data_IF_376586574134
#
_entry.id   IF_376586574134
#
_cell.length_a   1.000
_cell.length_b   1.000
_cell.length_c   1.000
_cell.angle_alpha   90.00
_cell.angle_beta   90.00
_cell.angle_gamma   90.00
#
_symmetry.space_group_name_H-M   'P 1'
#
loop_
_entity.id
_entity.type
_entity.pdbx_description
1 polymer ?
#
# COMPACT_ATOMS: atom_id res chain seq x y z
N UNK A 1 5.68 9.20 -18.14
CA UNK A 1 5.14 9.95 -16.54
C UNK A 1 5.88 9.97 -15.86
N UNK A 2 6.75 11.35 -15.07
CA UNK A 2 7.66 11.04 -14.02
C UNK A 2 6.70 11.05 -13.04
N UNK A 3 7.64 10.42 -11.68
CA UNK A 3 7.42 9.82 -10.46
C UNK A 3 6.91 10.73 -9.87
N UNK A 4 6.63 11.88 -9.82
CA UNK A 4 6.22 12.72 -8.88
C UNK A 4 4.66 13.16 -9.44
N UNK A 5 4.25 13.06 -11.12
CA UNK A 5 3.17 13.12 -11.38
C UNK A 5 1.91 11.92 -11.07
N UNK A 6 3.27 10.33 -10.65
CA UNK A 6 2.48 9.01 -10.47
C UNK A 6 1.96 9.22 -9.18
N UNK A 7 2.89 10.00 -8.29
CA UNK A 7 2.26 9.77 -7.00
C UNK A 7 1.45 10.77 -6.56
N UNK A 8 1.13 12.33 -7.47
CA UNK A 8 0.37 13.15 -7.05
C UNK A 8 -1.19 12.56 -7.89
N UNK A 9 -1.01 11.54 -8.14
CA UNK A 9 -2.41 10.75 -8.92
C UNK A 9 -2.70 9.46 -8.57
N UNK A 10 -1.63 9.00 -7.33
CA UNK A 10 -1.91 7.70 -6.82
C UNK A 10 -2.38 8.35 -5.50
N UNK A 11 -2.21 9.46 -5.03
CA UNK A 11 -2.61 9.83 -3.63
C UNK A 11 -3.71 10.50 -3.59
N UNK A 12 -4.19 11.07 -4.97
CA UNK A 12 -5.89 11.16 -5.72
C UNK A 12 -6.85 10.03 -5.29
N UNK A 13 -6.48 9.11 -6.24
CA UNK A 13 -6.51 7.51 -6.44
C UNK A 13 -7.08 6.97 -5.06
N UNK A 14 -5.74 6.73 -4.06
CA UNK A 14 -6.22 6.40 -2.88
C UNK A 14 -7.10 7.42 -1.68
N UNK A 15 -6.80 8.51 -1.90
CA UNK A 15 -7.68 9.51 -1.04
C UNK A 15 -8.89 9.55 -1.28
N UNK A 16 -9.97 8.64 -2.42
CA UNK A 16 -10.91 8.20 -2.62
C UNK A 16 -11.70 7.35 -1.75
N UNK A 17 -10.43 6.06 -1.46
CA UNK A 17 -10.62 4.79 -1.06
C UNK A 17 -10.34 5.01 0.61
N UNK A 18 -9.06 5.36 1.14
CA UNK A 18 -8.90 5.51 2.43
C UNK A 18 -8.84 7.32 3.22
N UNK A 19 -9.19 7.23 4.39
CA UNK A 19 -9.78 8.33 4.85
C UNK A 19 -8.96 9.19 5.61
N UNK A 20 -7.90 8.50 6.18
CA UNK A 20 -7.08 9.27 7.46
C UNK A 20 -5.62 9.01 6.23
N UNK A 21 -5.16 10.19 6.21
CA UNK A 21 -4.00 10.64 5.50
C UNK A 21 -2.71 10.28 5.61
N UNK A 22 -2.70 10.25 6.98
CA UNK A 22 -1.23 9.09 7.28
C UNK A 22 -1.31 7.96 6.77
N UNK A 23 -2.44 7.02 6.35
CA UNK A 23 -2.52 5.67 5.79
C UNK A 23 -2.48 5.89 4.59
N UNK A 24 -2.64 6.87 3.56
CA UNK A 24 -2.50 6.90 2.43
C UNK A 24 -1.39 7.49 1.72
N UNK A 25 -0.27 8.38 2.73
CA UNK A 25 0.79 8.29 2.22
C UNK A 25 2.08 7.14 2.34
N UNK A 26 1.36 6.03 3.37
CA UNK A 26 1.92 4.96 3.78
C UNK A 26 1.84 3.81 2.90
N UNK A 27 0.43 4.03 2.04
CA UNK A 27 0.19 2.82 1.16
C UNK A 27 0.32 3.30 -0.21
N UNK A 28 0.17 4.94 -0.17
CA UNK A 28 1.02 5.24 -1.27
C UNK A 28 2.60 4.92 -1.74
N UNK A 29 3.32 5.08 -0.73
CA UNK A 29 5.07 4.65 -0.49
C UNK A 29 5.09 3.17 -1.16
N UNK A 30 4.43 2.51 -0.38
CA UNK A 30 4.06 1.30 -0.97
C UNK A 30 3.90 0.95 -2.01
N UNK A 31 2.77 1.81 -2.41
CA UNK A 31 2.39 1.12 -4.07
C UNK A 31 3.73 1.42 -5.20
N UNK A 32 4.17 2.40 -4.48
CA UNK A 32 5.47 3.08 -5.74
C UNK A 32 6.32 2.56 -5.64
N UNK A 33 7.13 1.48 -4.43
CA UNK A 33 7.63 0.28 -4.61
C UNK A 33 7.54 -0.93 -4.99
N UNK A 34 6.34 -0.88 -4.81
CA UNK A 34 5.51 -2.40 -5.48
C UNK A 34 5.63 -1.80 -7.10
N UNK A 35 5.43 -0.99 -7.47
CA UNK A 35 5.65 -0.67 -9.02
C UNK A 35 6.76 -0.48 -9.73
N UNK A 36 7.53 0.16 -9.00
CA UNK A 36 9.30 -0.19 -9.14
C UNK A 36 9.67 -1.59 -9.57
N UNK A 37 9.51 -2.65 -8.20
CA UNK A 37 9.92 -4.05 -8.50
C UNK A 37 9.15 -4.68 -9.20
N UNK A 38 8.26 -4.42 -9.59
CA UNK A 38 6.88 -5.37 -10.89
C UNK A 38 7.04 -4.35 -11.97
N UNK A 39 8.21 -3.20 -12.13
CA UNK A 39 8.35 -2.71 -13.17
C UNK A 39 8.75 -3.51 -15.23
N UNK A 40 9.54 -4.52 -14.76
CA UNK A 40 9.47 -5.54 -15.63
C UNK A 40 8.28 -6.41 -15.77
N UNK A 41 7.49 -6.54 -15.40
CA UNK A 41 6.10 -7.48 -15.41
C UNK A 41 5.02 -6.42 -16.38
N UNK A 42 5.31 -4.93 -16.13
CA UNK A 42 4.48 -4.41 -17.25
C UNK A 42 4.59 -4.66 -18.81
N UNK A 43 3.34 -5.32 -19.18
CA UNK A 43 3.16 -5.65 -20.68
C UNK A 43 2.45 -4.44 -21.98
N UNK A 44 2.46 -3.40 -21.41
CA UNK A 44 1.67 -2.23 -22.00
C UNK A 44 0.24 -2.52 -22.12
N UNK A 45 -0.42 -3.57 -21.82
CA UNK A 45 -1.41 -4.24 -22.40
C UNK A 45 -2.47 -3.00 -21.54
N UNK A 46 -2.44 -2.58 -21.11
CA UNK A 46 -3.10 -1.17 -20.24
C UNK A 46 -2.05 0.35 -20.11
N UNK A 47 -3.05 1.56 -20.01
CA UNK A 47 -2.08 2.43 -19.61
C UNK A 47 -1.50 2.23 -18.13
N UNK A 48 -0.30 3.01 -18.12
CA UNK A 48 0.97 2.86 -16.95
C UNK A 48 -0.10 3.17 -15.63
N UNK A 49 -0.97 4.11 -15.91
CA UNK A 49 -1.58 4.52 -14.65
C UNK A 49 -2.54 3.60 -14.29
N UNK A 50 -3.43 2.93 -15.24
CA UNK A 50 -4.36 1.82 -14.81
C UNK A 50 -4.12 0.42 -14.38
N UNK A 51 -2.54 0.27 -14.35
CA UNK A 51 -2.05 -0.98 -14.04
C UNK A 51 -1.55 -0.24 -12.90
N UNK A 52 -1.06 0.70 -12.75
CA UNK A 52 -0.46 1.30 -11.34
C UNK A 52 -1.25 1.31 -9.91
N UNK A 53 -3.04 1.87 -10.48
CA UNK A 53 -3.99 1.52 -9.90
C UNK A 53 -4.34 0.07 -9.22
N UNK A 54 -4.09 -1.16 -10.72
CA UNK A 54 -4.38 -2.05 -9.76
C UNK A 54 -3.79 -2.54 -8.26
N UNK A 55 -2.16 -2.30 -8.67
CA UNK A 55 -1.40 -2.08 -7.41
C UNK A 55 -1.45 -1.72 -6.18
N UNK A 56 -2.27 -0.28 -6.80
CA UNK A 56 -2.35 0.15 -5.38
C UNK A 56 -4.02 -0.34 -4.64
N UNK A 57 -4.58 -0.95 -5.61
CA UNK A 57 -5.67 -1.80 -4.97
C UNK A 57 -5.17 -2.95 -4.05
N UNK A 58 -4.36 -3.66 -4.33
CA UNK A 58 -3.84 -4.63 -3.68
C UNK A 58 -3.35 -4.12 -2.27
N UNK A 59 -2.17 -3.16 -2.62
CA UNK A 59 -1.67 -2.27 -1.11
C UNK A 59 -2.93 -1.94 -0.83
N UNK A 60 -3.82 -1.38 -1.27
CA UNK A 60 -5.04 -0.81 -0.33
C UNK A 60 -5.35 -1.89 0.76
N UNK A 61 -5.92 -3.24 0.18
CA UNK A 61 -6.58 -4.57 0.82
C UNK A 61 -5.38 -5.42 1.91
N UNK A 62 -4.21 -5.19 1.46
CA UNK A 62 -3.36 -5.56 2.64
C UNK A 62 -2.92 -4.75 3.36
N UNK A 63 -2.98 -3.19 3.43
CA UNK A 63 -2.84 -2.41 4.54
C UNK A 63 -3.71 -2.79 5.39
N UNK A 64 -4.83 -2.82 5.04
CA UNK A 64 -6.14 -2.94 5.86
C UNK A 64 -6.04 -4.57 6.51
N UNK A 65 -5.62 -5.43 5.49
CA UNK A 65 -5.12 -6.55 6.50
C UNK A 65 -4.28 -6.63 7.50
N UNK A 66 -3.08 -5.99 7.42
CA UNK A 66 -2.32 -5.62 8.41
C UNK A 66 -2.33 -5.02 9.71
N UNK A 67 -3.20 -3.93 9.32
CA UNK A 67 -3.67 -3.23 10.37
C UNK A 67 -4.83 -3.47 11.11
N UNK A 68 -5.54 -4.62 10.65
CA UNK A 68 -6.62 -5.07 11.37
C UNK A 68 -5.55 -6.62 12.44
N UNK A 69 -4.79 -6.97 11.72
CA UNK A 69 -3.80 -8.20 12.68
C UNK A 69 -2.97 -7.57 13.41
N UNK A 70 -2.76 -5.93 13.55
CA UNK A 70 -2.39 -5.69 14.53
C UNK A 70 -2.79 -5.33 15.48
N UNK A 71 -4.56 -4.59 15.01
CA UNK A 71 -5.01 -4.47 16.38
C UNK A 71 -5.64 -5.56 17.08
N UNK A 72 -5.98 -6.88 15.89
CA UNK A 72 -6.12 -7.78 17.19
C UNK A 72 -4.95 -8.42 17.86
N UNK A 73 -3.94 -8.49 17.88
CA UNK A 73 -2.67 -8.95 18.37
C UNK A 73 -2.53 -7.82 19.80
N UNK A 74 -2.64 -6.31 19.65
CA UNK A 74 -2.45 -5.21 20.48
C UNK A 74 -3.58 -6.11 21.62
N UNK A 75 -4.89 -5.75 21.46
CA UNK A 75 -5.85 -6.33 21.66
C UNK A 75 -6.14 -7.67 22.94
N UNK A 76 -6.06 -8.94 22.19
CA UNK A 76 -6.03 -10.09 22.30
C UNK A 76 -4.83 -11.24 22.97
N UNK A 77 -3.43 -10.69 22.43
CA UNK A 77 -2.25 -11.23 22.69
C UNK A 77 -0.92 -10.60 22.62
N UNK A 78 -1.33 -9.52 23.89
CA UNK A 78 -0.57 -8.44 23.48
C UNK A 78 1.32 -9.42 24.23
N UNK A 79 1.33 -10.34 24.28
CA UNK A 79 2.43 -11.15 24.57
C UNK A 79 3.09 -11.83 23.24
N UNK A 80 2.46 -11.40 22.08
CA UNK A 80 2.75 -11.45 21.10
C UNK A 80 3.05 -10.11 19.84
N UNK A 81 3.24 -9.17 20.49
CA UNK A 81 3.10 -8.17 19.96
C UNK A 81 4.79 -7.59 19.18
N UNK A 82 5.68 -8.04 20.25
CA UNK A 82 7.21 -7.96 19.46
C UNK A 82 7.68 -8.48 18.29
N UNK A 83 6.94 -10.07 18.22
CA UNK A 83 7.22 -10.89 17.35
C UNK A 83 6.38 -10.55 16.03
N UNK A 84 5.28 -9.65 16.11
CA UNK A 84 4.66 -9.38 15.21
C UNK A 84 4.53 -8.20 14.61
N UNK A 85 5.57 -7.11 15.35
CA UNK A 85 6.37 -6.33 15.01
C UNK A 85 7.23 -6.22 14.13
N UNK A 86 8.31 -7.52 14.34
CA UNK A 86 9.08 -7.90 13.56
C UNK A 86 9.18 -8.36 12.34
N UNK A 87 7.97 -9.22 12.34
CA UNK A 87 7.22 -10.22 11.25
C UNK A 87 7.06 -9.44 10.29
N UNK A 88 6.38 -7.69 10.67
CA UNK A 88 5.18 -6.98 9.96
C UNK A 88 6.19 -6.04 9.45
N UNK A 89 7.35 -5.84 10.10
CA UNK A 89 7.76 -4.33 9.72
C UNK A 89 8.10 -4.24 8.29
N UNK A 90 8.69 -2.78 7.84
CA UNK A 90 9.27 -2.99 6.67
C UNK A 90 10.11 -3.99 5.85
#
# INVERSE_FOLDING_TARGET
>A
MTPAILRQRLVRFVTAKVSDRADVEDIVQETLISIYDSLVLFKGKSSFFTWACAIAKHEIADFYRKKKIKQVVFSKLPFLEGLVSEALGP
#
